data_IF_095491290575
#
_entry.id   IF_095491290575
#
_cell.length_a   1.000
_cell.length_b   1.000
_cell.length_c   1.000
_cell.angle_alpha   90.00
_cell.angle_beta   90.00
_cell.angle_gamma   90.00
#
_symmetry.space_group_name_H-M   'P 1'
#
loop_
_entity.id
_entity.type
_entity.pdbx_description
1 polymer ?
#
# COMPACT_ATOMS: atom_id res chain seq x y z
N UNK A 1 20.09 -13.52 -2.84
CA UNK A 1 18.88 -14.14 -1.82
C UNK A 1 18.63 -15.60 -2.49
N UNK A 2 17.77 -16.61 -1.94
CA UNK A 2 17.48 -18.06 -2.90
C UNK A 2 16.28 -17.27 -3.77
N UNK A 3 16.31 -17.24 -4.71
CA UNK A 3 15.47 -16.54 -6.22
C UNK A 3 14.22 -16.76 -5.59
N UNK A 4 13.46 -18.10 -4.91
CA UNK A 4 12.27 -18.48 -4.41
C UNK A 4 11.55 -17.55 -3.14
N UNK A 5 12.65 -16.70 -2.75
CA UNK A 5 11.73 -15.67 -1.76
C UNK A 5 11.42 -14.43 -2.23
N UNK A 6 12.23 -14.06 -3.47
CA UNK A 6 11.86 -13.09 -4.40
C UNK A 6 10.19 -13.36 -5.22
N UNK A 7 9.93 -14.63 -5.56
CA UNK A 7 8.51 -14.88 -5.80
C UNK A 7 7.31 -14.96 -5.07
N UNK A 8 7.73 -15.08 -4.31
CA UNK A 8 7.00 -14.62 -2.66
C UNK A 8 6.39 -12.83 -2.55
N UNK A 9 7.66 -12.34 -2.42
CA UNK A 9 7.83 -11.29 -1.98
C UNK A 9 7.09 -10.66 -3.33
N UNK A 10 7.03 -10.99 -4.48
CA UNK A 10 6.23 -10.39 -5.56
C UNK A 10 4.83 -10.60 -5.54
N UNK A 11 4.27 -11.89 -5.07
CA UNK A 11 3.16 -12.15 -4.55
C UNK A 11 2.28 -11.18 -3.88
N UNK A 12 2.74 -10.96 -2.78
CA UNK A 12 2.36 -10.19 -1.72
C UNK A 12 2.44 -9.00 -2.14
N UNK A 13 3.58 -8.40 -2.66
CA UNK A 13 3.70 -7.07 -3.12
C UNK A 13 1.97 -6.56 -4.31
N UNK A 14 2.23 -7.78 -5.18
CA UNK A 14 0.70 -7.48 -6.09
C UNK A 14 -0.51 -7.73 -5.56
N UNK A 15 -0.46 -8.57 -4.61
CA UNK A 15 -2.10 -8.98 -4.21
C UNK A 15 -2.04 -7.50 -2.77
N UNK A 16 -0.58 -6.84 -2.33
CA UNK A 16 -1.32 -6.26 -1.52
C UNK A 16 -1.52 -4.79 -2.44
N UNK A 17 -0.54 -4.32 -3.67
CA UNK A 17 -1.60 -3.56 -4.83
C UNK A 17 -2.60 -3.43 -4.86
N UNK A 18 -3.02 -4.84 -5.60
CA UNK A 18 -4.79 -5.09 -6.33
C UNK A 18 -5.72 -5.09 -4.52
N UNK A 19 -5.53 -5.38 -4.08
CA UNK A 19 -5.98 -4.99 -2.72
C UNK A 19 -6.47 -3.78 -2.24
N UNK A 20 -5.88 -3.32 -2.37
CA UNK A 20 -5.54 -1.63 -2.07
C UNK A 20 -6.42 -0.68 -3.24
N UNK A 21 -6.06 -1.16 -4.44
CA UNK A 21 -6.60 -0.90 -5.74
C UNK A 21 -8.61 -0.85 -5.74
N UNK A 22 -8.33 -2.24 -5.42
CA UNK A 22 -9.82 -2.58 -5.53
C UNK A 22 -10.71 -1.96 -4.33
N UNK A 23 -10.16 -1.60 -3.30
CA UNK A 23 -10.85 -1.31 -2.45
C UNK A 23 -11.44 0.25 -2.73
N UNK A 24 -10.57 0.65 -3.27
CA UNK A 24 -10.99 2.25 -3.94
C UNK A 24 -12.54 2.23 -4.86
N UNK A 25 -12.71 1.34 -4.98
CA UNK A 25 -14.12 0.55 -5.78
C UNK A 25 -15.20 0.66 -4.89
N UNK A 26 -14.84 0.26 -3.08
CA UNK A 26 -15.99 0.01 -2.49
C UNK A 26 -15.78 0.68 -1.31
N UNK A 27 -14.71 1.71 -1.13
CA UNK A 27 -14.49 2.87 0.31
C UNK A 27 -14.34 4.18 -0.58
N UNK A 28 -14.03 4.73 0.20
CA UNK A 28 -13.72 6.63 -0.32
C UNK A 28 -11.91 6.78 0.26
N UNK A 29 -11.59 7.37 -1.11
CA UNK A 29 -9.77 7.86 -0.63
C UNK A 29 -9.60 8.05 0.72
N UNK A 30 -10.44 8.90 1.87
CA UNK A 30 -10.77 9.39 2.75
C UNK A 30 -10.55 7.69 3.60
N UNK A 31 -11.38 7.22 3.82
CA UNK A 31 -11.35 6.35 4.48
C UNK A 31 -10.31 5.23 4.31
N UNK A 32 -9.77 4.76 2.59
CA UNK A 32 -8.30 4.35 2.43
C UNK A 32 -7.10 5.06 3.21
N UNK A 33 -7.02 6.29 2.97
CA UNK A 33 -5.98 7.33 3.77
C UNK A 33 -5.90 6.70 5.24
N UNK A 34 -6.84 6.44 6.12
CA UNK A 34 -7.30 6.71 7.74
C UNK A 34 -6.64 5.15 8.07
N UNK A 35 -7.53 4.23 7.32
CA UNK A 35 -7.27 2.67 7.28
C UNK A 35 -5.51 2.22 7.29
N UNK A 36 -5.29 3.17 6.15
CA UNK A 36 -3.80 2.59 5.76
C UNK A 36 -2.75 2.48 6.80
N UNK A 37 -3.10 3.57 7.52
CA UNK A 37 -2.55 4.11 8.89
C UNK A 37 -2.20 2.58 9.64
N UNK A 38 -2.61 1.32 9.59
CA UNK A 38 -2.93 -0.04 10.03
C UNK A 38 -1.38 -0.16 9.64
N UNK A 39 -0.91 0.24 8.46
CA UNK A 39 0.28 -0.29 8.13
C UNK A 39 1.45 -0.16 9.22
N UNK A 40 1.39 1.25 10.06
CA UNK A 40 2.22 1.81 11.34
C UNK A 40 2.56 -0.06 12.18
N UNK A 41 1.76 -0.13 12.68
CA UNK A 41 1.69 -0.79 14.05
C UNK A 41 1.97 -2.40 13.29
N UNK A 42 1.38 -3.03 11.99
CA UNK A 42 1.73 -4.29 11.41
C UNK A 42 2.92 -4.27 11.29
N UNK A 43 4.01 -2.93 10.52
CA UNK A 43 5.24 -2.68 10.35
C UNK A 43 6.17 -2.72 11.65
N UNK A 44 6.14 -2.15 12.56
CA UNK A 44 6.39 -1.90 13.99
C UNK A 44 6.60 -3.04 14.42
N UNK A 45 5.64 -3.94 14.62
CA UNK A 45 5.48 -5.32 14.97
C UNK A 45 6.22 -6.25 14.20
N UNK A 46 6.34 -6.25 13.24
CA UNK A 46 6.98 -7.28 11.87
C UNK A 46 8.66 -6.84 12.21
N UNK A 47 8.74 -5.40 12.28
CA UNK A 47 10.28 -5.09 12.09
C UNK A 47 10.73 -5.62 13.73
N UNK A 48 9.83 -5.29 14.90
CA UNK A 48 10.13 -6.47 16.28
C UNK A 48 10.36 -7.69 16.60
N UNK A 49 9.67 -8.32 15.57
CA UNK A 49 9.71 -9.74 15.47
C UNK A 49 11.09 -9.93 14.76
N UNK A 50 11.00 -10.27 13.19
CA UNK A 50 12.02 -10.35 12.25
C UNK A 50 13.38 -9.64 12.61
N UNK A 51 13.18 -8.06 12.31
CA UNK A 51 14.52 -7.38 12.40
C UNK A 51 14.91 -7.28 13.94
N UNK A 52 14.44 -7.41 15.05
CA UNK A 52 14.61 -7.09 16.48
C UNK A 52 14.80 -5.68 16.96
N UNK A 53 14.33 -4.99 16.06
CA UNK A 53 14.40 -3.09 16.46
C UNK A 53 14.07 -2.76 17.40
N UNK A 54 14.64 -2.27 18.18
CA UNK A 54 14.34 -1.55 19.62
C UNK A 54 13.13 -0.07 19.31
N UNK A 55 12.19 -0.28 19.69
CA UNK A 55 11.29 0.84 19.83
C UNK A 55 11.34 1.61 20.98
N UNK A 56 11.76 2.72 21.02
CA UNK A 56 11.40 3.90 21.89
C UNK A 56 9.97 4.37 22.40
N UNK A 57 9.63 4.84 23.72
CA UNK A 57 8.36 5.21 24.04
C UNK A 57 7.54 6.15 23.53
N UNK A 58 8.02 6.95 22.81
CA UNK A 58 7.23 7.91 21.72
C UNK A 58 7.05 7.27 20.20
N UNK A 59 7.47 6.41 20.09
CA UNK A 59 6.95 5.22 18.75
C UNK A 59 5.67 4.75 19.03
N UNK A 60 5.79 3.74 20.08
CA UNK A 60 4.67 3.20 21.21
C UNK A 60 3.46 3.80 21.01
N UNK A 61 3.41 5.34 21.46
CA UNK A 61 2.50 6.03 21.62
C UNK A 61 2.22 6.52 20.77
N UNK A 62 2.60 6.62 19.44
CA UNK A 62 2.25 7.08 17.96
C UNK A 62 1.14 5.31 17.94
N UNK A 63 2.09 4.37 17.69
CA UNK A 63 0.69 3.05 17.47
C UNK A 63 -0.23 3.13 18.16
N UNK A 64 -0.48 3.48 19.34
CA UNK A 64 -1.35 3.57 20.30
C UNK A 64 -2.43 4.23 19.63
N UNK A 65 -2.19 5.48 19.01
CA UNK A 65 -3.30 6.63 18.54
C UNK A 65 -3.38 5.92 17.37
N UNK A 66 -2.73 5.28 16.45
CA UNK A 66 -3.11 4.89 15.39
C UNK A 66 -3.99 3.50 15.07
N UNK A 67 -4.30 2.85 16.59
CA UNK A 67 -5.07 1.32 16.45
C UNK A 67 -6.50 2.22 17.04
N UNK A 68 -6.39 3.58 18.19
CA UNK A 68 -7.45 3.86 18.18
C UNK A 68 -8.25 4.76 17.41
N UNK A 69 -7.29 5.37 15.84
CA UNK A 69 -8.01 6.13 15.15
C UNK A 69 -8.48 4.77 14.36
N UNK A 70 -8.08 3.52 13.87
CA UNK A 70 -8.46 2.43 13.52
C UNK A 70 -10.10 2.26 13.84
N UNK A 71 -10.00 1.90 15.14
CA UNK A 71 -11.09 1.57 16.02
C UNK A 71 -12.07 2.31 15.53
N UNK A 72 -12.20 4.03 16.32
CA UNK A 72 -13.12 4.35 15.97
C UNK A 72 -13.75 4.78 14.50
N UNK A 73 -12.74 4.61 13.21
CA UNK A 73 -12.72 4.65 11.74
C UNK A 73 -14.17 3.28 11.47
N UNK A 74 -13.61 1.94 12.01
CA UNK A 74 -14.52 0.37 11.56
C UNK A 74 -15.72 0.90 12.24
N UNK A 75 -15.70 1.13 13.51
CA UNK A 75 -16.92 1.35 14.73
C UNK A 75 -17.98 2.82 13.82
N UNK A 76 -16.82 3.29 13.19
CA UNK A 76 -18.19 4.40 12.68
C UNK A 76 -19.07 4.21 11.13
N UNK A 77 -18.29 3.28 10.52
CA UNK A 77 -18.62 2.66 9.03
C UNK A 77 -19.82 1.75 9.93
N UNK A 78 -19.51 0.96 11.17
CA UNK A 78 -20.94 -0.09 11.24
C UNK A 78 -21.77 0.40 11.62
N UNK A 79 -22.12 1.89 12.18
CA UNK A 79 -22.91 2.71 12.90
C UNK A 79 -23.43 3.62 11.85
N UNK A 80 -23.14 4.18 10.63
CA UNK A 80 -23.24 4.87 9.85
C UNK A 80 -24.03 3.91 8.79
N UNK A 81 -24.52 2.92 8.82
CA UNK A 81 -25.97 2.23 8.22
C UNK A 81 -26.51 2.96 6.98
N UNK A 82 -26.28 2.10 5.37
CA UNK A 82 -26.57 2.41 4.51
C UNK A 82 -26.90 3.81 3.91
N UNK A 83 -25.74 5.21 4.84
CA UNK A 83 -25.72 6.57 4.81
C UNK A 83 -24.05 6.79 4.12
N UNK A 84 -22.94 5.56 4.25
CA UNK A 84 -22.22 6.30 3.58
C UNK A 84 -21.53 5.71 1.76
N UNK A 85 -21.63 6.54 0.59
CA UNK A 85 -21.83 6.05 -0.37
C UNK A 85 -20.38 5.23 -1.26
N UNK A 86 -20.24 4.45 -0.38
CA UNK A 86 -19.89 3.12 -1.46
C UNK A 86 -20.85 2.07 -1.08
N UNK A 87 -20.93 1.31 -1.95
CA UNK A 87 -22.38 -0.15 -2.37
C UNK A 87 -21.73 -0.91 -1.13
N UNK A 88 -20.62 -0.94 -0.31
CA UNK A 88 -20.32 -1.92 0.75
C UNK A 88 -19.27 -1.61 1.48
N UNK A 89 -19.21 -0.29 2.25
CA UNK A 89 -17.84 -0.07 2.81
C UNK A 89 -16.93 -0.71 3.82
N UNK A 90 -17.64 -1.74 4.33
CA UNK A 90 -16.98 -2.33 5.44
C UNK A 90 -16.30 -4.05 4.46
N UNK A 91 -16.82 -3.97 2.96
CA UNK A 91 -15.53 -4.82 2.09
C UNK A 91 -14.53 -3.91 1.59
N UNK A 92 -14.82 -2.98 1.45
CA UNK A 92 -13.71 -2.10 1.13
C UNK A 92 -12.58 -1.96 2.46
N UNK A 93 -12.92 -1.74 3.39
CA UNK A 93 -12.29 -1.42 4.76
C UNK A 93 -11.81 -2.42 4.91
N UNK A 94 -12.37 -3.74 5.39
CA UNK A 94 -11.35 -5.03 5.42
C UNK A 94 -10.28 -4.89 3.97
N UNK A 95 -10.67 -5.11 2.61
CA UNK A 95 -10.02 -4.98 1.71
C UNK A 95 -8.31 -3.78 2.07
N UNK A 96 -8.70 -3.03 2.44
CA UNK A 96 -7.84 -1.79 2.72
C UNK A 96 -6.73 -2.66 4.05
N UNK A 97 -7.04 -2.95 5.35
CA UNK A 97 -6.30 -4.12 6.43
C UNK A 97 -5.74 -4.62 5.88
N UNK A 98 -6.60 -6.11 4.61
CA UNK A 98 -5.82 -6.78 4.53
C UNK A 98 -4.56 -6.04 3.53
N UNK A 99 -4.61 -5.17 2.50
CA UNK A 99 -3.71 -5.13 1.69
C UNK A 99 -2.50 -4.06 2.49
N UNK A 100 -2.76 -3.06 3.31
CA UNK A 100 -1.97 -2.31 3.90
C UNK A 100 -1.27 -3.40 4.92
N UNK A 101 -1.79 -4.75 5.77
CA UNK A 101 -1.16 -5.93 6.01
C UNK A 101 -0.05 -6.34 5.07
N UNK A 102 -0.33 -6.97 4.14
CA UNK A 102 0.50 -7.42 2.77
C UNK A 102 1.68 -6.35 2.62
N UNK A 103 1.53 -4.60 2.54
CA UNK A 103 2.17 -4.23 2.46
C UNK A 103 3.32 -4.00 3.13
N UNK A 104 2.62 -3.88 4.78
CA UNK A 104 3.77 -3.86 5.84
C UNK A 104 4.94 -5.37 5.52
N UNK A 105 4.24 -6.51 5.11
CA UNK A 105 5.49 -7.61 5.33
C UNK A 105 6.01 -7.61 3.96
N UNK A 106 5.83 -6.80 2.76
CA UNK A 106 6.33 -6.34 1.29
C UNK A 106 7.77 -5.42 1.82
N UNK A 107 7.17 -4.65 2.70
CA UNK A 107 8.06 -3.64 3.00
C UNK A 107 9.31 -3.91 4.58
N UNK A 108 9.07 -4.65 5.19
CA UNK A 108 9.56 -5.67 6.10
C UNK A 108 10.71 -6.45 5.47
N UNK A 109 9.73 -7.41 4.40
CA UNK A 109 11.14 -8.29 3.50
C UNK A 109 11.76 -7.76 2.67
N UNK A 110 11.66 -6.54 2.15
CA UNK A 110 12.37 -5.84 1.26
C UNK A 110 13.38 -5.13 2.11
N UNK A 111 13.38 -4.34 3.43
CA UNK A 111 14.08 -3.80 4.18
C UNK A 111 15.39 -4.95 4.59
N UNK A 112 14.65 -6.22 5.07
CA UNK A 112 15.82 -7.17 5.00
C UNK A 112 16.45 -7.98 3.78
N UNK A 113 15.74 -8.01 2.69
CA UNK A 113 16.31 -8.12 1.58
C UNK A 113 17.47 -7.25 1.12
N UNK A 114 16.64 -6.13 1.09
CA UNK A 114 18.25 -4.86 0.71
C UNK A 114 19.09 -4.43 1.45
N UNK A 115 19.41 -4.96 2.86
CA UNK A 115 20.42 -5.00 3.51
C UNK A 115 21.23 -6.54 3.88
N UNK A 116 20.75 -7.49 3.21
CA UNK A 116 21.59 -8.75 3.34
C UNK A 116 21.72 -9.41 2.29
N UNK A 117 21.21 -8.84 0.84
CA UNK A 117 21.24 -8.71 -0.45
C UNK A 117 21.89 -7.77 -1.39
N UNK A 118 21.65 -8.06 -2.86
CA UNK A 118 21.97 -6.51 -3.66
C UNK A 118 21.19 -5.91 -3.77
N UNK A 119 21.03 -4.50 -4.37
CA UNK A 119 19.91 -3.67 -4.17
C UNK A 119 19.23 -3.66 -5.87
N UNK A 120 20.09 -3.95 -6.72
CA UNK A 120 20.00 -4.38 -8.16
C UNK A 120 19.42 -5.58 -8.32
N UNK A 121 19.88 -6.55 -7.74
CA UNK A 121 19.11 -8.44 -7.93
C UNK A 121 17.84 -7.95 -7.21
N UNK A 122 17.05 -7.49 -6.22
CA UNK A 122 15.86 -6.85 -5.48
C UNK A 122 15.07 -6.44 -6.44
N UNK A 123 15.54 -5.66 -7.19
CA UNK A 123 14.65 -4.60 -8.10
C UNK A 123 14.40 -5.36 -9.14
N UNK A 124 15.14 -5.97 -9.58
CA UNK A 124 15.63 -6.82 -10.75
C UNK A 124 14.68 -8.12 -10.50
N UNK A 125 14.45 -8.53 -9.99
CA UNK A 125 13.86 -9.80 -9.36
C UNK A 125 12.02 -9.62 -9.04
N UNK A 126 12.09 -7.99 -8.05
CA UNK A 126 10.85 -7.74 -7.94
C UNK A 126 10.12 -7.74 -9.15
N UNK A 127 10.63 -6.88 -10.07
CA UNK A 127 9.91 -6.51 -10.62
C UNK A 127 9.62 -7.66 -12.01
N UNK A 128 10.69 -8.47 -11.95
CA UNK A 128 10.31 -9.03 -13.14
C UNK A 128 9.33 -10.21 -12.60
N UNK A 129 8.85 -10.65 -11.58
CA UNK A 129 7.93 -11.90 -10.89
C UNK A 129 7.06 -11.38 -10.58
N UNK A 130 7.10 -9.61 -9.91
CA UNK A 130 5.57 -8.85 -9.96
C UNK A 130 4.81 -8.79 -11.82
N UNK A 131 5.89 -8.77 -12.41
CA UNK A 131 5.08 -8.37 -13.93
C UNK A 131 4.56 -9.69 -14.11
N UNK A 132 5.61 -10.98 -14.13
CA UNK A 132 4.53 -12.05 -14.31
C UNK A 132 3.17 -12.17 -13.66
N UNK A 133 3.72 -12.17 -12.19
CA UNK A 133 2.36 -12.45 -11.25
C UNK A 133 1.17 -11.43 -11.71
N UNK A 134 1.22 -10.46 -11.96
CA UNK A 134 0.19 -9.21 -12.38
C UNK A 134 -0.06 -9.98 -14.00
N UNK A 135 0.53 -9.94 -14.92
CA UNK A 135 0.34 -10.39 -16.28
C UNK A 135 -0.64 -11.82 -16.20
N UNK A 136 -0.48 -13.34 -15.59
CA UNK A 136 -1.71 -13.73 -14.74
C UNK A 136 -2.43 -13.16 -14.04
N UNK A 137 -2.58 -12.22 -13.35
CA UNK A 137 -3.84 -12.34 -12.40
C UNK A 137 -4.19 -10.81 -13.04
N UNK A 138 -3.80 -10.41 -14.22
CA UNK A 138 -4.56 -9.27 -15.20
C UNK A 138 -5.55 -10.36 -16.35
N UNK A 139 -5.19 -11.44 -16.50
CA UNK A 139 -5.71 -12.19 -17.70
C UNK A 139 -7.11 -13.55 -16.98
N UNK A 140 -6.42 -13.34 -15.82
CA UNK A 140 -7.72 -13.92 -15.58
C UNK A 140 -8.76 -13.53 -14.78
N UNK A 141 -8.45 -12.26 -14.02
CA UNK A 141 -9.86 -11.67 -12.87
C UNK A 141 -10.14 -10.57 -13.62
N UNK A 142 -9.17 -9.34 -14.75
CA UNK A 142 -9.64 -7.93 -15.26
C UNK A 142 -9.63 -8.45 -16.54
N UNK A 143 -9.50 -9.62 -17.56
CA UNK A 143 -10.09 -9.86 -18.63
C UNK A 143 -10.59 -8.84 -19.20
N UNK A 144 -12.70 -8.74 -18.68
CA UNK A 144 -13.71 -8.29 -19.11
C UNK A 144 -12.98 -6.36 -19.16
N UNK A 145 -12.33 -5.94 -17.94
CA UNK A 145 -12.33 -4.55 -17.54
C UNK A 145 -11.30 -4.40 -18.68
N UNK A 146 -10.48 -4.59 -18.59
CA UNK A 146 -9.58 -4.85 -20.27
C UNK A 146 -10.20 -4.48 -21.18
N UNK A 147 -11.54 -5.56 -21.58
CA UNK A 147 -11.95 -5.16 -23.12
C UNK A 147 -12.77 -4.03 -22.98
N UNK A 148 -13.78 -3.62 -22.05
CA UNK A 148 -14.33 -2.53 -22.21
C UNK A 148 -13.56 -0.89 -22.04
N UNK A 149 -12.44 -1.08 -21.64
CA UNK A 149 -11.30 0.46 -21.71
C UNK A 149 -11.20 0.86 -23.34
N UNK A 150 -11.75 2.00 -23.09
CA UNK A 150 -11.59 2.53 -24.66
C UNK A 150 -10.69 3.78 -24.58
N UNK A 151 -9.35 2.95 -25.61
CA UNK A 151 -8.33 3.85 -25.83
C UNK A 151 -8.09 5.00 -26.31
N UNK A 152 -8.34 6.18 -25.67
CA UNK A 152 -8.35 7.38 -25.84
C UNK A 152 -6.98 8.36 -25.37
N UNK A 153 -6.34 9.37 -26.49
CA UNK A 153 -6.03 9.90 -25.21
C UNK A 153 -5.84 10.49 -24.06
N UNK A 154 -7.12 10.84 -24.03
CA UNK A 154 -7.58 11.34 -22.70
C UNK A 154 -7.56 10.11 -21.46
N UNK A 155 -7.27 8.80 -21.92
CA UNK A 155 -7.26 7.86 -21.02
C UNK A 155 -5.90 7.28 -20.87
N UNK A 156 -5.06 7.29 -22.02
CA UNK A 156 -3.95 6.67 -22.05
C UNK A 156 -2.75 7.67 -21.08
N UNK A 157 -3.21 8.97 -21.38
CA UNK A 157 -2.45 9.91 -20.89
C UNK A 157 -1.92 10.05 -19.42
N UNK A 158 -3.41 9.90 -18.36
CA UNK A 158 -2.87 9.13 -17.06
C UNK A 158 -3.13 8.28 -16.80
N UNK A 159 -2.66 6.75 -17.55
CA UNK A 159 -2.20 5.97 -17.69
C UNK A 159 -0.33 6.03 -17.66
N UNK A 160 -0.41 6.64 -18.49
CA UNK A 160 1.09 6.70 -18.60
C UNK A 160 2.08 7.36 -17.47
N UNK A 161 1.47 8.55 -16.93
CA UNK A 161 1.48 9.29 -16.03
C UNK A 161 1.49 8.42 -14.11
N UNK A 162 0.90 7.87 -14.49
CA UNK A 162 0.46 7.11 -13.09
C UNK A 162 2.20 5.72 -13.55
N UNK A 163 1.89 5.55 -14.77
CA UNK A 163 3.16 3.97 -14.88
C UNK A 163 4.81 5.02 -14.20
N UNK A 164 4.78 6.16 -15.16
CA UNK A 164 6.01 6.68 -14.59
C UNK A 164 5.86 7.13 -12.88
N UNK A 165 5.14 7.44 -12.27
CA UNK A 165 5.45 8.12 -11.46
C UNK A 165 5.32 6.64 -10.22
N UNK A 166 4.78 5.82 -10.80
CA UNK A 166 5.24 4.27 -10.11
C UNK A 166 6.46 3.40 -10.87
N UNK A 167 6.81 3.72 -11.26
CA UNK A 167 8.22 3.49 -11.72
C UNK A 167 9.29 4.19 -10.87
N UNK A 168 9.28 5.33 -10.45
CA UNK A 168 9.98 5.99 -9.96
C UNK A 168 9.55 5.80 -8.07
N UNK A 169 8.45 5.77 -7.58
CA UNK A 169 8.42 5.03 -6.46
C UNK A 169 9.10 3.75 -6.29
N UNK A 170 9.08 2.98 -7.21
CA UNK A 170 9.58 1.40 -6.77
C UNK A 170 11.20 1.67 -7.17
N UNK A 171 11.31 2.24 -7.74
CA UNK A 171 12.82 2.54 -7.91
C UNK A 171 13.58 3.31 -6.75
N UNK A 172 12.60 4.51 -5.93
CA UNK A 172 13.43 5.03 -4.84
C UNK A 172 12.90 4.33 -3.59
N UNK A 173 12.08 3.00 -3.51
CA UNK A 173 11.62 2.83 -2.36
C UNK A 173 12.86 1.54 -1.78
N UNK A 174 13.50 0.97 -2.20
CA UNK A 174 14.89 -0.40 -2.23
C UNK A 174 15.67 1.14 -1.46
N UNK A 175 15.90 2.35 -2.42
CA UNK A 175 17.11 3.30 -1.66
C UNK A 175 16.34 3.62 -0.50
N UNK A 176 15.07 4.02 -0.13
CA UNK A 176 15.27 4.64 1.15
C UNK A 176 15.01 2.94 2.35
N UNK A 177 14.56 2.65 2.33
CA UNK A 177 14.79 1.25 3.02
C UNK A 177 16.12 0.46 3.09
N UNK A 178 17.10 0.77 2.67
CA UNK A 178 18.26 0.70 2.95
C UNK A 178 19.36 1.86 3.82
N UNK A 179 18.35 3.07 3.85
CA UNK A 179 18.96 4.26 4.45
C UNK A 179 18.29 4.26 5.71
N UNK A 180 17.05 4.29 5.40
CA UNK A 180 15.85 4.28 7.10
C UNK A 180 15.29 3.78 7.39
N UNK A 181 14.83 2.22 6.68
CA UNK A 181 14.13 0.94 7.01
C UNK A 181 13.01 1.05 6.78
N UNK A 182 11.76 0.01 6.71
CA UNK A 182 10.60 -0.07 6.62
C UNK A 182 9.79 1.28 7.31
N UNK A 183 9.98 1.15 8.96
CA UNK A 183 9.42 2.26 9.58
C UNK A 183 9.29 3.57 9.63
N UNK A 184 10.16 3.88 9.16
CA UNK A 184 10.41 5.16 8.47
C UNK A 184 9.69 5.55 7.04
N UNK A 185 9.96 4.51 6.05
CA UNK A 185 9.20 4.74 4.79
C UNK A 185 7.71 5.24 4.82
N UNK A 186 6.92 4.04 5.82
CA UNK A 186 5.91 3.78 6.13
C UNK A 186 5.08 5.24 6.66
N UNK A 187 6.03 5.54 7.91
CA UNK A 187 5.65 7.40 8.49
C UNK A 187 5.67 7.91 7.38
N UNK A 188 6.31 7.96 6.32
CA UNK A 188 6.66 9.29 5.66
C UNK A 188 5.66 9.10 4.33
N UNK A 189 5.29 8.04 4.11
CA UNK A 189 3.75 7.54 2.99
C UNK A 189 2.74 7.96 3.64
N UNK A 190 2.30 8.11 5.01
CA UNK A 190 1.37 8.74 5.81
C UNK A 190 1.31 10.31 6.06
N UNK A 191 2.67 10.60 6.11
CA UNK A 191 2.69 12.45 5.94
C UNK A 191 2.19 12.71 4.52
N UNK A 192 2.41 11.70 3.86
CA UNK A 192 2.35 12.15 2.12
C UNK A 192 0.45 12.21 2.10
N UNK A 193 -0.39 11.35 2.97
CA UNK A 193 -1.30 10.92 2.96
C UNK A 193 -2.27 12.51 3.55
N UNK A 194 -1.78 12.72 4.44
CA UNK A 194 -1.87 14.30 4.99
C UNK A 194 -1.46 15.55 3.91
N UNK A 195 -0.65 15.57 3.01
CA UNK A 195 -0.43 16.87 2.09
C UNK A 195 -1.68 16.44 0.98
N UNK A 196 -1.90 15.43 0.57
CA UNK A 196 -2.67 14.55 -0.31
C UNK A 196 -4.16 15.15 -0.12
N UNK A 197 -4.71 15.06 1.30
CA UNK A 197 -5.96 15.76 2.04
C UNK A 197 -5.57 17.36 2.29
N UNK A 198 -4.73 17.95 2.00
CA UNK A 198 -4.55 18.87 2.08
C UNK A 198 -4.79 19.67 0.87
N UNK A 199 -4.31 18.91 -0.24
CA UNK A 199 -4.41 19.58 -1.82
C UNK A 199 -5.70 19.21 -2.31
N UNK A 200 -6.63 18.11 -1.83
CA UNK A 200 -7.79 17.80 -1.93
C UNK A 200 -8.77 18.91 -1.23
N UNK A 201 -8.67 19.29 -0.62
CA UNK A 201 -9.13 20.18 0.36
C UNK A 201 -9.52 21.96 -0.49
N UNK A 202 -7.97 22.10 0.17
CA UNK A 202 -7.59 23.42 -0.85
C UNK A 202 -7.22 24.05 -2.42
N UNK A 203 -6.64 22.74 -2.99
CA UNK A 203 -6.79 22.88 -4.46
C UNK A 203 -8.08 22.48 -5.34
N UNK A 204 -8.56 21.23 -5.08
CA UNK A 204 -9.87 20.58 -5.48
C UNK A 204 -11.07 21.38 -5.04
N UNK A 205 -11.47 21.99 -3.78
CA UNK A 205 -12.47 21.97 -3.32
C UNK A 205 -13.26 20.95 -3.29
N UNK A 206 -12.73 19.87 -3.13
CA UNK A 206 -13.41 18.46 -2.58
C UNK A 206 -13.57 18.05 -1.29
N UNK A 207 -14.32 17.68 -0.62
CA UNK A 207 -14.81 17.36 1.06
C UNK A 207 -14.46 16.17 1.31
#
# INVERSE_FOLDING_TARGET
AKWYYYVILGLVDVEANYLVVKAYQYTSITSVMLLDCWSIPSVMLLTYIFLKTKYRYRKIAGVIVCVAGLVMVVFSDVHAGDRSGGSNPRKGDLLVIAGATLYAISNVSEEFLVKNADRVELMSFLGLFGAIISAIQISIVERNELKSIHWTAGAAFPFFGFSLAMFLFYSFVPVLLKMSGSTMLNLSLLTSDMWAVVIRIFAYHEK
#
